data_IF_154933866237
#
_entry.id   IF_154933866237
#
_cell.length_a   1.000
_cell.length_b   1.000
_cell.length_c   1.000
_cell.angle_alpha   90.00
_cell.angle_beta   90.00
_cell.angle_gamma   90.00
#
_symmetry.space_group_name_H-M   'P 1'
#
loop_
_entity.id
_entity.type
_entity.pdbx_description
1 polymer ?
#
# COMPACT_ATOMS: atom_id res chain seq x y z
N UNK A 1 8.73 -15.69 -20.06
CA UNK A 1 7.14 -15.94 -19.46
C UNK A 1 7.05 -14.01 -19.25
N UNK A 2 6.38 -12.95 -19.40
CA UNK A 2 5.85 -11.99 -19.07
C UNK A 2 4.79 -12.08 -17.84
N UNK A 3 5.19 -11.53 -16.74
CA UNK A 3 3.75 -11.48 -15.89
C UNK A 3 2.74 -11.18 -16.52
N UNK A 4 1.46 -11.64 -16.47
CA UNK A 4 0.25 -11.64 -17.28
C UNK A 4 -0.37 -10.43 -16.27
N UNK A 5 -1.35 -9.68 -16.53
CA UNK A 5 -2.24 -8.54 -16.07
C UNK A 5 -2.96 -9.05 -15.37
N UNK A 6 -3.30 -9.04 -14.09
CA UNK A 6 -4.72 -9.49 -13.27
C UNK A 6 -6.11 -8.80 -14.38
N UNK A 7 -6.56 -10.01 -14.66
CA UNK A 7 -8.11 -9.44 -15.57
C UNK A 7 -9.00 -8.31 -14.52
N UNK A 8 -9.78 -7.94 -15.50
CA UNK A 8 -10.64 -6.98 -14.57
C UNK A 8 -11.52 -7.68 -13.35
N UNK A 9 -12.00 -8.59 -14.06
CA UNK A 9 -12.75 -9.87 -13.52
C UNK A 9 -12.37 -10.12 -11.91
N UNK A 10 -10.65 -11.02 -12.12
CA UNK A 10 -10.54 -11.21 -11.16
C UNK A 10 -10.02 -10.07 -9.91
N UNK A 11 -9.81 -9.20 -10.23
CA UNK A 11 -10.01 -7.61 -9.35
C UNK A 11 -11.74 -7.66 -8.53
N UNK A 12 -11.99 -7.43 -9.46
CA UNK A 12 -13.44 -7.84 -8.99
C UNK A 12 -14.04 -8.61 -7.76
N UNK A 13 -13.54 -9.73 -7.85
CA UNK A 13 -13.60 -11.07 -7.87
C UNK A 13 -12.89 -11.34 -6.21
N UNK A 14 -11.77 -10.43 -6.40
CA UNK A 14 -10.52 -10.23 -5.01
C UNK A 14 -11.18 -9.07 -4.10
N UNK A 15 -12.08 -8.36 -4.52
CA UNK A 15 -12.47 -6.99 -4.26
C UNK A 15 -13.86 -7.89 -3.32
N UNK A 16 -14.34 -8.89 -4.14
CA UNK A 16 -16.17 -9.23 -3.60
C UNK A 16 -15.50 -10.19 -1.99
N UNK A 17 -14.91 -10.93 -2.50
CA UNK A 17 -14.44 -11.52 -1.44
C UNK A 17 -13.58 -10.91 -0.15
N UNK A 18 -12.70 -10.06 -0.23
CA UNK A 18 -12.45 -9.16 0.78
C UNK A 18 -13.59 -8.45 1.61
N UNK A 19 -14.49 -8.04 0.86
CA UNK A 19 -16.09 -7.43 1.49
C UNK A 19 -16.53 -8.35 2.54
N UNK A 20 -16.55 -9.68 2.28
CA UNK A 20 -16.84 -10.84 2.82
C UNK A 20 -16.54 -11.39 3.99
N UNK A 21 -15.60 -9.75 4.47
CA UNK A 21 -14.68 -10.29 5.77
C UNK A 21 -15.60 -10.06 7.29
N UNK A 22 -15.56 -10.40 8.29
CA UNK A 22 -16.56 -10.07 9.37
C UNK A 22 -16.22 -8.60 10.33
N UNK A 23 -16.60 -8.12 10.52
CA UNK A 23 -16.35 -6.56 11.08
C UNK A 23 -17.17 -6.39 12.30
N UNK A 24 -16.88 -5.57 13.39
CA UNK A 24 -17.24 -4.89 14.22
C UNK A 24 -18.68 -4.27 14.00
N UNK A 25 -20.19 -4.85 14.21
CA UNK A 25 -21.04 -4.52 14.28
C UNK A 25 -21.77 -4.53 12.71
N UNK A 26 -21.09 -5.52 11.92
CA UNK A 26 -21.20 -5.39 10.59
C UNK A 26 -21.04 -4.11 9.61
N UNK A 27 -20.13 -3.26 10.32
CA UNK A 27 -19.51 -1.66 9.84
C UNK A 27 -19.39 -1.55 8.58
N UNK A 28 -18.23 -2.79 8.18
CA UNK A 28 -17.21 -2.85 7.05
C UNK A 28 -16.38 -1.82 6.84
N UNK A 29 -15.54 -1.07 7.35
CA UNK A 29 -14.89 -0.04 7.14
C UNK A 29 -13.71 0.36 6.24
N UNK A 30 -14.28 -0.80 5.30
CA UNK A 30 -13.41 -0.64 4.05
C UNK A 30 -13.45 -0.26 2.99
N UNK A 31 -12.69 0.53 2.05
CA UNK A 31 -12.32 1.12 0.93
C UNK A 31 -11.31 0.56 0.22
N UNK A 32 -11.92 0.08 -0.98
CA UNK A 32 -10.97 -0.70 -2.42
C UNK A 32 -10.49 0.37 -3.73
N UNK A 33 -9.56 0.79 -3.50
CA UNK A 33 -9.11 1.43 -4.64
C UNK A 33 -7.86 0.59 -5.66
N UNK A 34 -8.73 0.12 -6.29
CA UNK A 34 -7.55 -0.16 -7.73
C UNK A 34 -6.90 0.55 -8.40
N UNK A 35 -5.72 -0.25 -8.78
CA UNK A 35 -5.23 1.30 -9.26
C UNK A 35 -4.53 -0.20 -10.44
N UNK A 36 -4.81 0.50 -11.57
CA UNK A 36 -3.71 -0.30 -13.01
C UNK A 36 -3.37 -0.21 -13.81
N UNK A 37 -3.02 1.49 -13.75
CA UNK A 37 -1.81 2.46 -14.05
C UNK A 37 -0.79 2.22 -14.02
N UNK A 38 0.00 1.54 -14.34
CA UNK A 38 1.50 1.77 -13.93
C UNK A 38 2.62 3.37 -13.92
N UNK A 39 1.72 3.97 -14.75
CA UNK A 39 2.54 5.71 -14.61
C UNK A 39 2.25 5.96 -12.89
N UNK A 40 0.79 5.76 -12.72
CA UNK A 40 0.01 6.02 -11.63
C UNK A 40 0.64 5.34 -10.19
N UNK A 41 1.33 4.28 -10.46
CA UNK A 41 1.83 3.41 -9.58
C UNK A 41 3.17 4.05 -8.93
N UNK A 42 3.95 4.37 -10.53
CA UNK A 42 5.51 5.30 -10.41
C UNK A 42 5.37 6.35 -9.37
N UNK A 43 4.34 7.22 -9.41
CA UNK A 43 3.95 8.34 -9.26
C UNK A 43 3.84 8.54 -7.93
N UNK A 44 3.07 7.46 -7.41
CA UNK A 44 2.82 7.16 -5.96
C UNK A 44 4.01 6.78 -5.48
N UNK A 45 4.93 5.71 -5.79
CA UNK A 45 5.63 5.45 -5.12
C UNK A 45 6.99 6.61 -5.47
N UNK A 46 7.38 7.27 -6.15
CA UNK A 46 8.30 8.44 -5.89
C UNK A 46 7.73 9.56 -5.01
N UNK A 47 6.37 9.97 -4.73
CA UNK A 47 5.90 10.90 -3.93
C UNK A 47 6.19 10.23 -2.08
N UNK A 48 5.97 8.95 -1.73
CA UNK A 48 6.61 8.14 -0.98
C UNK A 48 7.92 8.33 -0.72
N UNK A 49 8.70 7.88 -1.78
CA UNK A 49 9.87 7.85 -1.60
C UNK A 49 10.61 9.41 -1.21
N UNK A 50 10.05 10.36 -1.22
CA UNK A 50 10.30 11.86 -1.61
C UNK A 50 10.23 11.64 0.25
N UNK A 51 8.63 11.60 0.27
CA UNK A 51 8.15 11.97 2.12
C UNK A 51 8.69 10.95 3.01
N UNK A 52 9.08 9.64 2.53
CA UNK A 52 10.12 9.42 3.60
C UNK A 52 11.58 9.95 4.10
N UNK A 53 11.78 9.97 2.81
CA UNK A 53 13.68 10.57 2.71
C UNK A 53 13.22 12.22 3.39
N UNK A 54 12.50 12.88 3.49
CA UNK A 54 12.42 14.28 4.35
C UNK A 54 12.15 13.98 5.85
N UNK A 55 11.44 12.48 6.38
CA UNK A 55 11.60 12.56 8.04
C UNK A 55 13.07 12.81 8.30
N UNK A 56 13.37 13.47 9.38
CA UNK A 56 13.97 13.58 10.58
C UNK A 56 15.27 12.75 10.69
N UNK A 57 16.18 12.87 10.63
CA UNK A 57 17.26 12.15 11.26
C UNK A 57 17.69 12.66 12.45
N UNK A 58 16.52 11.81 13.67
CA UNK A 58 17.53 12.44 14.62
C UNK A 58 18.60 11.55 15.59
N UNK A 59 19.05 12.17 16.07
CA UNK A 59 20.67 11.45 16.86
C UNK A 59 20.38 10.19 17.72
N UNK A 60 19.17 9.86 18.51
CA UNK A 60 18.75 8.92 19.06
C UNK A 60 19.38 7.69 18.51
N UNK A 61 19.64 6.44 19.32
CA UNK A 61 19.63 5.20 18.94
C UNK A 61 19.00 4.70 18.18
N UNK A 62 17.40 5.16 18.47
CA UNK A 62 16.01 4.70 18.23
C UNK A 62 15.00 5.33 16.63
N UNK A 63 15.94 5.92 16.19
CA UNK A 63 15.56 7.09 15.09
C UNK A 63 15.61 5.85 14.18
N UNK A 64 16.76 5.06 13.58
CA UNK A 64 17.41 4.36 12.19
C UNK A 64 16.07 3.21 12.26
N UNK A 65 16.01 2.59 13.42
CA UNK A 65 15.00 1.43 14.17
C UNK A 65 13.43 2.03 13.57
N UNK A 66 12.96 3.19 13.73
CA UNK A 66 11.69 3.46 13.19
C UNK A 66 11.57 3.66 12.25
N UNK A 67 12.88 4.81 11.67
CA UNK A 67 12.29 4.65 10.35
C UNK A 67 12.80 3.42 9.35
N UNK A 68 13.51 2.29 9.49
CA UNK A 68 13.24 1.16 8.71
C UNK A 68 11.71 0.52 9.07
N UNK A 69 10.94 0.71 10.57
CA UNK A 69 9.70 0.12 10.22
C UNK A 69 8.77 0.49 9.23
N UNK A 70 8.84 2.21 9.39
CA UNK A 70 8.12 2.92 8.62
C UNK A 70 8.16 2.33 7.10
N UNK A 71 9.42 2.45 6.77
CA UNK A 71 10.23 2.19 5.34
C UNK A 71 9.29 0.77 4.87
N UNK A 72 9.21 -0.39 5.83
CA UNK A 72 8.88 -1.45 5.76
C UNK A 72 7.26 -1.47 5.69
N UNK A 73 6.43 -0.49 6.58
CA UNK A 73 5.05 -0.57 6.38
C UNK A 73 4.70 0.70 5.85
N UNK A 74 5.44 1.12 4.99
CA UNK A 74 4.77 1.87 3.89
C UNK A 74 5.19 1.35 2.37
N UNK A 75 6.59 0.35 2.36
CA UNK A 75 6.41 -0.37 1.22
C UNK A 75 5.41 -1.25 0.16
N UNK A 76 4.68 -0.51 -0.02
CA UNK A 76 3.37 -0.73 -1.27
C UNK A 76 4.60 -0.61 -2.24
N UNK A 77 4.98 -1.56 -3.15
CA UNK A 77 5.79 -1.94 -4.43
C UNK A 77 6.72 -1.24 -4.72
#
# INVERSE_FOLDING_TARGET
>A
MQPRCCGLDDIKEIIRLASLAPSVNNYQPWQFIAITSKDLMIRMANAKRERISALPNNESKYASKVKKQVEFFCHFF
#
